data_IF_854702167903
#
_entry.id   IF_854702167903
#
_cell.length_a   1.000
_cell.length_b   1.000
_cell.length_c   1.000
_cell.angle_alpha   90.00
_cell.angle_beta   90.00
_cell.angle_gamma   90.00
#
_symmetry.space_group_name_H-M   'P 1'
#
loop_
_entity.id
_entity.type
_entity.pdbx_description
1 polymer ?
#
# COMPACT_ATOMS: atom_id res chain seq x y z
N UNK A 1 1.13 4.71 5.14
CA UNK A 1 2.69 4.12 4.01
C UNK A 1 3.11 5.25 3.50
N UNK A 2 3.91 4.82 2.31
CA UNK A 2 4.91 6.39 1.95
C UNK A 2 3.64 7.20 1.22
N UNK A 3 2.81 6.70 1.08
CA UNK A 3 1.90 7.83 -0.04
C UNK A 3 0.88 7.49 1.39
N UNK A 4 0.67 8.47 2.16
CA UNK A 4 -0.82 9.14 2.59
C UNK A 4 -2.02 9.33 1.89
N UNK A 5 -3.33 9.31 2.78
CA UNK A 5 -4.42 9.11 2.40
C UNK A 5 -4.63 10.82 1.93
N UNK A 6 -3.97 11.81 2.47
CA UNK A 6 -4.15 13.36 2.97
C UNK A 6 -3.01 14.11 1.20
N UNK A 7 -2.29 13.05 1.11
CA UNK A 7 -1.39 13.34 -0.21
C UNK A 7 -1.76 13.02 -1.53
N UNK A 8 -2.97 12.19 -1.79
CA UNK A 8 -3.75 11.60 -2.88
C UNK A 8 -4.81 12.70 -2.49
N UNK A 9 -5.24 13.68 -1.53
CA UNK A 9 -6.52 14.19 -1.51
C UNK A 9 -5.98 15.28 -1.85
N UNK A 10 -4.88 15.58 -1.39
CA UNK A 10 -4.31 17.13 -2.21
C UNK A 10 -3.93 16.87 -3.76
N UNK A 11 -3.72 15.78 -4.63
CA UNK A 11 -3.46 15.36 -5.56
C UNK A 11 -4.57 15.82 -6.43
N UNK A 12 -5.59 14.92 -5.95
CA UNK A 12 -6.79 14.98 -6.77
C UNK A 12 -7.50 16.45 -7.26
N UNK A 13 -7.45 17.01 -5.81
CA UNK A 13 -7.84 18.63 -5.45
C UNK A 13 -7.18 19.09 -6.43
N UNK A 14 -5.45 19.59 -6.05
CA UNK A 14 -4.76 20.54 -7.29
C UNK A 14 -4.79 19.58 -9.33
N UNK A 15 -4.66 18.71 -9.12
CA UNK A 15 -5.05 18.08 -10.81
C UNK A 15 -5.96 18.49 -10.99
N UNK A 16 -7.27 17.86 -10.53
CA UNK A 16 -8.66 17.67 -11.37
C UNK A 16 -9.58 18.91 -10.53
N UNK A 17 -9.17 19.18 -9.51
CA UNK A 17 -10.36 20.55 -8.57
C UNK A 17 -10.83 20.10 -8.06
N UNK A 18 -11.09 18.60 -7.51
CA UNK A 18 -11.80 17.75 -6.24
C UNK A 18 -12.63 18.33 -5.32
N UNK A 19 -13.25 18.40 -5.36
CA UNK A 19 -14.46 19.07 -3.96
C UNK A 19 -14.07 18.20 -2.96
N UNK A 20 -14.60 18.27 -1.52
CA UNK A 20 -14.20 17.81 -0.28
C UNK A 20 -15.15 16.99 -0.23
N UNK A 21 -16.28 17.16 -0.68
CA UNK A 21 -17.48 16.11 -0.93
C UNK A 21 -17.26 14.83 -2.08
N UNK A 22 -16.77 15.04 -3.38
CA UNK A 22 -16.07 14.06 -4.04
C UNK A 22 -14.84 13.17 -3.32
N UNK A 23 -13.90 14.16 -2.78
CA UNK A 23 -12.69 13.21 -1.93
C UNK A 23 -13.51 12.34 -1.16
N UNK A 24 -14.43 13.11 0.03
CA UNK A 24 -15.44 12.10 0.63
C UNK A 24 -15.86 10.88 0.42
N UNK A 25 -15.95 10.65 -0.69
CA UNK A 25 -16.83 9.48 -1.83
C UNK A 25 -16.07 8.61 -2.21
N UNK A 26 -14.77 9.20 -3.00
CA UNK A 26 -13.67 7.97 -3.40
C UNK A 26 -13.18 7.44 -1.68
N UNK A 27 -12.49 8.59 -0.87
CA UNK A 27 -12.14 7.56 0.03
C UNK A 27 -13.06 6.77 0.81
N UNK A 28 -14.70 6.75 1.10
CA UNK A 28 -15.07 6.09 1.35
C UNK A 28 -15.21 4.53 0.91
N UNK A 29 -15.69 4.94 -0.39
CA UNK A 29 -15.21 3.77 -1.29
C UNK A 29 -14.06 2.95 -1.63
N UNK A 30 -13.54 3.55 -1.23
CA UNK A 30 -11.45 3.02 -1.43
C UNK A 30 -11.66 2.20 -0.34
N UNK A 31 -11.86 2.68 1.20
CA UNK A 31 -11.72 2.18 2.61
C UNK A 31 -12.65 1.00 2.86
N UNK A 32 -13.84 0.86 1.94
CA UNK A 32 -14.92 -0.48 1.34
C UNK A 32 -14.23 -1.43 1.05
N UNK A 33 -13.53 -1.19 -0.39
CA UNK A 33 -12.44 -1.79 -0.58
C UNK A 33 -11.94 -2.65 -0.31
N UNK A 34 -10.82 -1.66 0.73
CA UNK A 34 -9.91 -2.17 1.48
C UNK A 34 -10.24 -3.14 2.36
N UNK A 35 -11.49 -2.72 3.34
CA UNK A 35 -12.21 -3.75 4.16
C UNK A 35 -12.30 -4.91 3.38
N UNK A 36 -12.97 -4.81 2.55
CA UNK A 36 -13.32 -6.25 1.86
C UNK A 36 -12.55 -7.08 1.39
N UNK A 37 -11.31 -6.64 1.00
CA UNK A 37 -9.78 -7.33 0.66
C UNK A 37 -9.13 -7.17 1.79
N UNK A 38 -9.07 -6.84 2.95
CA UNK A 38 -8.38 -7.30 3.87
C UNK A 38 -9.34 -8.79 4.14
N UNK A 39 -10.70 -8.94 4.38
CA UNK A 39 -11.22 -9.58 4.89
C UNK A 39 -10.90 -11.37 4.22
N UNK A 40 -10.80 -10.72 2.84
CA UNK A 40 -10.59 -12.20 1.47
C UNK A 40 -9.30 -12.22 1.85
N UNK A 41 -7.98 -11.45 2.53
CA UNK A 41 -6.69 -11.98 2.80
C UNK A 41 -6.93 -13.09 3.36
N UNK A 42 -7.34 -13.97 4.47
CA UNK A 42 -7.19 -15.24 4.76
C UNK A 42 -7.80 -16.04 4.02
N UNK A 43 -8.82 -16.35 3.19
CA UNK A 43 -8.96 -17.04 2.04
C UNK A 43 -8.11 -17.69 1.05
N UNK A 44 -7.51 -16.12 0.71
CA UNK A 44 -6.47 -16.30 -0.26
C UNK A 44 -5.05 -16.67 0.46
N UNK A 45 -4.99 -16.21 1.71
CA UNK A 45 -3.81 -17.10 2.39
C UNK A 45 -3.41 -18.77 2.53
N UNK A 46 -4.71 -18.82 2.87
CA UNK A 46 -5.11 -20.93 3.32
C UNK A 46 -4.98 -21.58 1.79
N UNK A 47 -5.07 -21.09 0.70
CA UNK A 47 -5.23 -21.48 -0.26
C UNK A 47 -3.62 -20.84 -1.27
N UNK A 48 -2.96 -20.56 -1.08
CA UNK A 48 -1.76 -19.99 -1.88
C UNK A 48 -0.64 -19.46 -0.98
N UNK A 49 -0.79 -19.96 0.48
CA UNK A 49 0.30 -19.50 1.16
C UNK A 49 0.62 -17.57 1.82
N UNK A 50 0.90 -17.09 2.79
CA UNK A 50 0.34 -16.00 3.36
C UNK A 50 2.06 -15.35 2.71
N UNK A 51 2.74 -15.59 2.42
CA UNK A 51 4.27 -14.91 1.25
C UNK A 51 3.61 -14.55 0.12
N UNK A 52 3.12 -15.92 -0.95
CA UNK A 52 2.57 -15.70 -1.79
C UNK A 52 1.60 -14.75 -2.04
N UNK A 53 0.01 -14.80 -1.30
CA UNK A 53 -0.82 -13.93 -0.58
C UNK A 53 -0.23 -12.14 -0.98
N UNK A 54 0.55 -12.08 0.01
CA UNK A 54 1.36 -11.11 0.19
C UNK A 54 2.04 -10.52 -1.07
N UNK A 55 2.88 -10.98 -1.54
CA UNK A 55 3.67 -10.64 -2.59
C UNK A 55 2.68 -10.56 -4.20
N UNK A 56 1.56 -11.15 -4.29
CA UNK A 56 0.65 -11.49 -5.74
C UNK A 56 -0.07 -9.99 -5.48
N UNK A 57 -0.34 -10.01 -3.90
CA UNK A 57 -1.28 -8.32 -4.16
C UNK A 57 -0.65 -7.23 -3.91
N UNK A 58 0.92 -6.92 -3.51
CA UNK A 58 1.59 -5.68 -3.27
C UNK A 58 2.40 -5.40 -4.67
N UNK A 59 2.36 -6.28 -5.59
CA UNK A 59 3.22 -5.85 -7.09
C UNK A 59 2.34 -5.20 -7.70
N UNK A 60 1.01 -5.83 -8.37
CA UNK A 60 0.27 -5.32 -9.14
C UNK A 60 -0.45 -3.94 -8.15
N UNK A 61 -0.43 -3.78 -6.96
CA UNK A 61 -0.96 -2.69 -6.08
C UNK A 61 -0.13 -1.77 -6.33
N UNK A 62 0.84 -1.90 -6.31
CA UNK A 62 1.79 -0.69 -6.54
C UNK A 62 2.24 -0.47 -7.43
N UNK A 63 2.14 -0.87 -8.96
CA UNK A 63 1.75 -0.68 -10.05
C UNK A 63 0.33 -0.24 -10.34
N UNK A 64 -0.63 0.01 -9.95
CA UNK A 64 -1.61 0.60 -10.00
C UNK A 64 -1.45 2.34 -8.82
N UNK A 65 -1.00 1.94 -8.13
CA UNK A 65 -0.54 3.34 -7.47
C UNK A 65 0.30 4.19 -8.43
N UNK A 66 1.52 3.49 -8.89
CA UNK A 66 2.27 4.15 -10.01
C UNK A 66 1.56 5.30 -11.12
N UNK A 67 0.63 4.18 -11.56
CA UNK A 67 -0.26 4.44 -12.94
C UNK A 67 -1.15 5.68 -12.15
N UNK A 68 -1.41 6.35 -11.35
CA UNK A 68 -3.02 6.85 -10.88
C UNK A 68 -2.53 8.11 -11.29
N UNK A 69 -1.41 9.00 -11.20
CA UNK A 69 -1.17 10.14 -12.18
C UNK A 69 -0.87 10.29 -13.29
N UNK A 70 -0.83 9.43 -14.08
CA UNK A 70 -0.86 9.54 -15.47
C UNK A 70 -2.19 9.30 -16.18
N UNK A 71 -2.89 9.04 -15.37
CA UNK A 71 -4.67 8.79 -15.67
C UNK A 71 -4.79 10.10 -16.64
N UNK A 72 -5.51 10.12 -17.76
CA UNK A 72 -6.22 11.27 -18.51
C UNK A 72 -6.91 12.06 -18.47
N UNK A 73 -7.51 11.41 -16.73
CA UNK A 73 -8.70 12.11 -16.41
C UNK A 73 -9.42 11.73 -15.28
N UNK A 74 -9.89 12.58 -14.54
CA UNK A 74 -10.58 11.98 -12.86
C UNK A 74 -11.25 10.82 -12.51
N UNK A 75 -12.19 10.44 -13.98
CA UNK A 75 -12.62 9.47 -13.58
C UNK A 75 -12.02 8.25 -13.83
N UNK A 76 -10.63 7.85 -14.62
CA UNK A 76 -9.60 6.97 -14.98
C UNK A 76 -8.68 6.91 -13.55
N UNK A 77 -8.67 8.19 -12.73
CA UNK A 77 -7.69 8.29 -11.99
C UNK A 77 -8.10 7.72 -10.74
N UNK A 78 -10.09 7.82 -10.28
CA UNK A 78 -10.50 7.24 -9.78
C UNK A 78 -10.70 5.38 -9.30
N UNK A 79 -10.83 5.35 -10.64
CA UNK A 79 -11.07 3.83 -11.56
C UNK A 79 -10.04 2.79 -10.98
N UNK A 80 -8.45 3.62 -11.37
CA UNK A 80 -7.36 2.86 -10.99
C UNK A 80 -7.32 3.32 -9.46
N UNK A 81 -7.17 3.72 -9.02
CA UNK A 81 -7.29 4.21 -7.48
C UNK A 81 -8.45 3.12 -6.80
N UNK A 82 -9.26 2.74 -7.23
CA UNK A 82 -10.53 1.98 -6.11
C UNK A 82 -10.06 0.56 -6.94
N UNK A 83 -9.24 0.31 -7.82
CA UNK A 83 -8.59 -0.89 -8.57
C UNK A 83 -7.80 -1.23 -7.98
N UNK A 84 -6.85 -0.05 -7.23
CA UNK A 84 -5.95 -0.40 -6.06
C UNK A 84 -6.73 -1.10 -4.99
N UNK A 85 -7.57 -0.06 -4.56
CA UNK A 85 -7.63 -0.25 -2.85
C UNK A 85 -8.72 -2.10 -3.13
N UNK A 86 -9.00 -2.50 -4.20
CA UNK A 86 -9.76 -3.80 -4.09
C UNK A 86 -8.33 -5.01 -3.91
N UNK A 87 -7.46 -4.49 -4.00
CA UNK A 87 -6.48 -5.76 -3.84
C UNK A 87 -5.35 -4.93 -2.77
N UNK A 88 -5.46 -4.00 -2.12
CA UNK A 88 -3.69 -3.83 -1.55
C UNK A 88 -3.93 -3.53 0.23
N UNK A 89 -5.01 -4.17 0.31
CA UNK A 89 -5.20 -4.56 1.98
C UNK A 89 -4.78 -5.58 2.54
N UNK A 90 -4.34 -7.00 1.49
CA UNK A 90 -4.08 -8.53 1.43
C UNK A 90 -3.31 -8.70 2.22
N UNK A 91 -1.99 -7.77 2.05
CA UNK A 91 -0.64 -7.26 2.50
C UNK A 91 -1.02 -7.33 4.10
N UNK A 92 -1.69 -6.39 5.18
CA UNK A 92 -1.47 -5.92 6.04
C UNK A 92 -2.19 -7.98 6.99
N UNK A 93 -2.24 -8.35 7.10
CA UNK A 93 -2.96 -9.90 8.09
C UNK A 93 -2.05 -10.49 7.73
N UNK A 94 -1.65 -10.71 5.86
CA UNK A 94 -0.75 -11.78 6.22
C UNK A 94 0.76 -11.21 6.66
N UNK A 95 1.09 -10.00 6.03
CA UNK A 95 2.25 -10.16 6.61
C UNK A 95 2.32 -10.00 8.47
N UNK A 96 1.27 -9.15 8.93
CA UNK A 96 1.19 -9.71 10.61
C UNK A 96 0.80 -11.31 10.59
N UNK A 97 0.51 -12.16 10.20
CA UNK A 97 0.65 -13.44 10.15
C UNK A 97 1.77 -13.93 10.37
N UNK A 98 2.17 -13.63 9.23
CA UNK A 98 3.48 -14.05 9.25
C UNK A 98 4.69 -13.93 10.10
N UNK A 99 5.28 -12.71 10.69
CA UNK A 99 5.83 -12.58 11.45
C UNK A 99 5.71 -13.40 12.74
N UNK A 100 4.45 -13.33 12.77
CA UNK A 100 3.91 -14.16 14.41
C UNK A 100 4.12 -15.57 13.96
N UNK A 101 3.84 -15.88 13.00
CA UNK A 101 4.81 -17.56 12.95
C UNK A 101 5.78 -17.86 12.91
N UNK A 102 6.70 -16.64 12.63
CA UNK A 102 8.83 -16.45 12.52
C UNK A 102 8.86 -16.52 13.45
N UNK A 103 8.30 -15.76 15.07
CA UNK A 103 9.10 -14.57 15.92
C UNK A 103 8.54 -16.24 16.98
N UNK A 104 9.42 -15.92 17.91
CA UNK A 104 8.95 -16.68 19.24
C UNK A 104 8.00 -16.22 19.97
N UNK A 105 6.89 -17.19 20.70
CA UNK A 105 5.78 -16.39 21.70
C UNK A 105 6.13 -15.38 22.17
N UNK A 106 7.01 -15.24 23.45
CA UNK A 106 7.27 -14.14 24.03
C UNK A 106 8.11 -13.08 23.80
N UNK A 107 8.48 -13.38 22.33
CA UNK A 107 9.09 -11.77 21.63
C UNK A 107 8.01 -11.72 21.33
N UNK A 108 6.88 -11.82 20.43
CA UNK A 108 5.59 -11.20 19.56
C UNK A 108 5.30 -9.93 19.68
N UNK A 109 5.49 -9.46 21.24
CA UNK A 109 4.80 -8.59 21.77
C UNK A 109 5.78 -7.46 21.26
N UNK A 110 7.20 -7.59 21.28
CA UNK A 110 7.95 -6.92 21.03
C UNK A 110 8.13 -6.64 19.58
N UNK A 111 8.50 -7.50 18.91
CA UNK A 111 8.33 -7.54 17.44
C UNK A 111 6.96 -6.81 16.42
N UNK A 112 5.55 -6.68 17.12
CA UNK A 112 5.23 -6.34 16.69
C UNK A 112 4.60 -4.75 17.17
N UNK A 113 5.63 -4.36 18.49
CA UNK A 113 6.15 -2.82 18.52
C UNK A 113 7.33 -2.18 17.64
N UNK A 114 8.46 -2.90 17.05
CA UNK A 114 9.21 -2.25 16.66
C UNK A 114 8.55 -2.33 15.40
N UNK A 115 7.59 -3.01 14.67
CA UNK A 115 6.70 -2.58 13.31
C UNK A 115 5.95 -1.78 12.86
N UNK A 116 5.45 -1.38 14.52
CA UNK A 116 4.81 -0.33 14.26
C UNK A 116 5.43 0.70 14.73
N UNK A 117 6.51 0.93 15.34
CA UNK A 117 6.98 2.05 15.72
C UNK A 117 8.03 2.50 13.60
N UNK A 118 8.45 1.29 13.38
CA UNK A 118 8.59 1.41 12.25
C UNK A 118 7.42 2.04 10.81
N UNK A 119 6.35 1.66 11.45
CA UNK A 119 5.04 2.52 10.15
C UNK A 119 4.69 3.42 10.76
N UNK A 120 5.16 3.94 11.89
CA UNK A 120 4.26 5.67 12.64
C UNK A 120 5.33 6.52 11.90
N UNK A 121 6.46 6.46 12.33
CA UNK A 121 7.96 7.04 11.49
C UNK A 121 7.82 6.77 10.24
N UNK A 122 7.49 6.14 8.93
CA UNK A 122 7.68 6.48 7.72
C UNK A 122 6.32 7.08 7.53
N UNK A 123 5.18 7.05 8.52
CA UNK A 123 3.57 7.38 8.70
C UNK A 123 4.15 9.22 8.85
N UNK A 124 4.78 9.81 9.50
CA UNK A 124 5.01 10.94 9.86
C UNK A 124 6.25 11.29 9.21
N UNK A 125 7.12 11.10 8.71
CA UNK A 125 7.97 11.36 7.25
C UNK A 125 7.64 11.45 5.93
N UNK A 126 6.27 10.57 5.38
CA UNK A 126 5.53 10.73 4.10
C UNK A 126 5.23 11.94 3.67
N UNK A 127 3.86 12.84 4.76
CA UNK A 127 3.49 13.86 4.24
C UNK A 127 4.70 14.90 3.87
N UNK A 128 5.79 15.22 5.02
CA UNK A 128 6.64 16.25 4.23
C UNK A 128 7.35 16.40 3.44
N UNK A 129 8.18 14.93 2.94
CA UNK A 129 8.66 15.00 1.44
C UNK A 129 7.65 15.14 0.32
N UNK A 130 6.47 14.10 0.83
CA UNK A 130 5.43 14.00 -0.10
C UNK A 130 5.24 15.38 -0.52
N UNK A 131 4.71 16.76 -0.31
CA UNK A 131 4.11 17.57 0.20
C UNK A 131 5.58 18.57 -1.15
N UNK A 132 6.43 18.18 -0.81
CA UNK A 132 7.60 18.73 -1.33
C UNK A 132 7.39 18.82 -2.78
N UNK A 133 7.32 17.16 -3.09
CA UNK A 133 7.42 17.16 -4.26
C UNK A 133 6.14 17.55 -4.88
N UNK A 134 4.64 17.53 -4.55
CA UNK A 134 3.39 17.80 -4.72
C UNK A 134 3.57 19.30 -5.07
N UNK A 135 4.14 20.38 -4.23
CA UNK A 135 4.09 21.46 -4.60
C UNK A 135 5.02 22.04 -5.74
N UNK A 136 5.72 21.19 -6.52
CA UNK A 136 6.78 21.16 -7.91
C UNK A 136 5.82 20.84 -8.80
N UNK A 137 5.14 21.48 -9.77
CA UNK A 137 4.53 21.53 -11.33
C UNK A 137 5.01 19.86 -11.92
N UNK A 138 5.81 19.57 -11.93
CA UNK A 138 6.71 19.26 -12.78
C UNK A 138 7.19 17.47 -11.55
N UNK A 139 6.76 17.53 -10.53
CA UNK A 139 7.28 16.32 -9.40
C UNK A 139 6.00 15.75 -8.95
N UNK A 140 4.90 16.11 -9.20
CA UNK A 140 3.64 15.45 -8.48
C UNK A 140 3.23 14.19 -8.45
N UNK A 141 3.65 13.78 -10.13
CA UNK A 141 3.67 11.64 -9.86
C UNK A 141 4.84 11.98 -8.95
N UNK A 142 6.08 11.88 -8.62
CA UNK A 142 6.79 11.54 -8.10
C UNK A 142 6.41 11.13 -7.06
N UNK A 143 5.71 11.32 -5.75
CA UNK A 143 5.10 10.55 -4.34
C UNK A 143 4.93 9.24 -4.96
N UNK A 144 4.17 9.19 -6.00
CA UNK A 144 3.54 8.14 -6.34
C UNK A 144 4.22 7.07 -6.48
N UNK A 145 5.11 7.43 -7.85
CA UNK A 145 6.28 6.67 -8.56
C UNK A 145 7.00 5.97 -7.36
N UNK A 146 7.63 7.15 -6.59
CA UNK A 146 8.52 6.37 -5.72
C UNK A 146 7.92 5.79 -4.70
N UNK A 147 6.61 6.14 -3.79
CA UNK A 147 5.97 5.18 -2.69
C UNK A 147 6.31 3.77 -3.62
N UNK A 148 5.76 3.58 -4.77
CA UNK A 148 5.47 2.44 -5.64
C UNK A 148 6.36 1.51 -5.84
N UNK A 149 7.39 2.29 -6.37
CA UNK A 149 8.91 1.78 -6.76
C UNK A 149 9.78 1.39 -5.63
N UNK A 150 9.72 2.01 -4.27
CA UNK A 150 10.22 1.88 -2.87
C UNK A 150 9.45 0.48 -2.36
N UNK A 151 8.19 0.10 -2.68
CA UNK A 151 6.99 -1.06 -2.17
C UNK A 151 8.07 -2.42 -3.09
N UNK A 152 8.13 -2.19 -4.25
CA UNK A 152 7.90 -3.44 -5.61
C UNK A 152 9.96 -3.64 -4.88
N UNK A 153 10.33 -2.99 -4.94
CA UNK A 153 12.07 -2.95 -4.54
C UNK A 153 12.04 -4.07 -3.56
N UNK A 154 11.14 -3.68 -2.41
CA UNK A 154 11.24 -4.13 -1.16
C UNK A 154 11.01 -5.53 -1.27
N UNK A 155 9.61 -5.62 -1.93
CA UNK A 155 9.04 -6.90 -2.25
C UNK A 155 9.78 -8.25 -3.00
N UNK A 156 10.53 -7.47 -4.26
CA UNK A 156 11.51 -8.17 -5.09
C UNK A 156 12.41 -8.66 -4.28
N UNK A 157 13.40 -8.25 -2.86
CA UNK A 157 14.06 -8.02 -1.99
C UNK A 157 13.54 -9.62 -1.17
N UNK A 158 12.67 -8.98 -0.63
CA UNK A 158 11.68 -10.38 0.28
C UNK A 158 11.51 -11.56 -0.76
N UNK A 159 10.86 -11.65 -1.45
CA UNK A 159 10.97 -13.15 -2.35
C UNK A 159 12.10 -13.27 -2.53
N UNK A 160 13.06 -12.26 -3.03
CA UNK A 160 14.09 -13.07 -3.44
C UNK A 160 14.98 -14.20 -2.28
N UNK A 161 15.12 -13.02 -1.19
CA UNK A 161 15.49 -13.54 -0.04
C UNK A 161 14.90 -14.90 1.02
N UNK A 162 13.72 -15.05 0.76
CA UNK A 162 12.44 -16.20 1.52
C UNK A 162 12.40 -17.49 0.49
N UNK A 163 12.40 -16.98 -0.90
CA UNK A 163 12.24 -17.98 -1.76
C UNK A 163 13.58 -19.67 -1.16
N UNK A 164 14.05 -18.99 -0.63
CA UNK A 164 14.86 -20.91 -0.53
C UNK A 164 14.54 -21.19 1.30
N UNK A 165 13.46 -20.40 1.84
CA UNK A 165 13.12 -21.01 3.05
C UNK A 165 12.34 -22.06 2.77
N UNK A 166 11.02 -21.20 1.80
CA UNK A 166 9.87 -21.99 1.37
C UNK A 166 10.26 -24.01 0.34
N UNK A 167 11.59 -24.13 0.72
CA UNK A 167 11.99 -25.39 0.18
C UNK A 167 12.22 -26.47 0.88
N UNK A 168 12.34 -26.39 2.15
CA UNK A 168 12.60 -26.92 3.71
C UNK A 168 11.84 -27.23 4.33
N UNK A 169 10.50 -26.80 4.20
CA UNK A 169 9.65 -27.23 5.31
C UNK A 169 8.83 -28.44 4.84
#
# INVERSE_FOLDING_TARGET
>A
GLVVQSMVAYWFHITFGADEQMLGAIFFGANLLAGASALLAAKFAARFGLINTMVFSHIPSNILLCLVPFMPGLGWAIFVLMLRFSISQMDVPTRQAYTMAVVAPDERAAASGVTTIARSVGAALSPALGGILLATPGLMAAPFVAAGGIKILYDLLLYRSFRHADRTG
#
